data_IF_612227890674
#
_entry.id   IF_612227890674
#
_cell.length_a   1.000
_cell.length_b   1.000
_cell.length_c   1.000
_cell.angle_alpha   90.00
_cell.angle_beta   90.00
_cell.angle_gamma   90.00
#
_symmetry.space_group_name_H-M   'P 1'
#
loop_
_entity.id
_entity.type
_entity.pdbx_description
1 polymer ?
#
# COMPACT_ATOMS: atom_id res chain seq x y z
N UNK A 1 0.36 -6.83 7.45
CA UNK A 1 -0.04 -5.91 6.09
C UNK A 1 -0.04 -4.46 6.52
N UNK A 2 0.88 -3.80 5.54
CA UNK A 2 0.88 -2.48 5.32
C UNK A 2 1.02 -1.83 3.81
N UNK A 3 0.90 -0.45 3.84
CA UNK A 3 1.30 0.29 2.30
C UNK A 3 -0.04 0.07 1.63
N UNK A 4 0.38 0.19 0.41
CA UNK A 4 -1.02 -0.08 -0.80
C UNK A 4 -2.55 -1.02 0.21
N UNK A 5 -2.09 -2.39 -0.11
CA UNK A 5 -2.65 -3.35 0.57
C UNK A 5 -3.44 -2.91 1.38
N UNK A 6 -2.84 -2.40 2.75
CA UNK A 6 -3.59 -2.25 3.83
C UNK A 6 -4.64 -1.57 3.67
N UNK A 7 -4.13 -0.20 3.14
CA UNK A 7 -5.61 0.57 2.84
C UNK A 7 -6.38 -0.05 1.92
N UNK A 8 -6.19 -0.34 0.50
CA UNK A 8 -7.26 -1.24 -0.18
C UNK A 8 -7.96 -1.90 0.71
N UNK A 9 -8.19 -3.37 1.90
CA UNK A 9 -8.28 -3.95 2.45
C UNK A 9 -9.21 -3.54 3.79
N UNK A 10 -8.32 -2.69 4.25
CA UNK A 10 -9.00 -2.30 5.61
C UNK A 10 -9.49 -0.69 5.46
N UNK A 11 -9.13 -0.12 5.16
CA UNK A 11 -9.47 1.33 4.92
C UNK A 11 -10.49 1.93 3.50
N UNK A 12 -10.57 0.89 2.76
CA UNK A 12 -11.32 1.50 1.66
C UNK A 12 -10.88 2.50 0.82
N UNK A 13 -9.34 2.10 0.39
CA UNK A 13 -9.04 3.03 -0.21
C UNK A 13 -9.94 2.30 -1.82
N UNK A 14 -9.49 3.93 -2.71
CA UNK A 14 -9.92 3.32 -3.76
C UNK A 14 -8.84 3.10 -4.90
N UNK A 15 -7.56 3.50 -4.77
CA UNK A 15 -6.66 2.79 -5.24
C UNK A 15 -6.16 2.01 -5.22
N UNK A 16 -5.69 0.88 -6.69
CA UNK A 16 -5.12 -0.76 -6.23
C UNK A 16 -3.60 -0.03 -5.68
N UNK A 17 -3.03 -1.84 -5.71
CA UNK A 17 -1.61 -1.90 -5.22
C UNK A 17 -1.32 -2.83 -6.20
N UNK A 18 -0.11 -2.84 -6.45
CA UNK A 18 0.84 -4.10 -7.33
C UNK A 18 1.29 -4.92 -6.59
N UNK A 19 1.57 -4.29 -5.31
CA UNK A 19 2.83 -4.77 -4.58
C UNK A 19 1.87 -5.29 -3.32
N UNK A 20 2.57 -5.90 -2.24
CA UNK A 20 2.14 -6.45 -1.00
C UNK A 20 3.04 -6.46 0.15
N UNK A 21 2.90 -5.50 0.69
CA UNK A 21 4.33 -4.93 1.66
C UNK A 21 3.48 -5.54 3.21
N UNK A 22 4.39 -6.47 4.00
CA UNK A 22 4.14 -7.03 5.17
C UNK A 22 5.57 -6.22 6.17
N UNK A 23 4.95 -6.43 7.69
CA UNK A 23 6.51 -6.41 8.75
C UNK A 23 6.02 -7.21 9.14
N UNK A 24 6.93 -8.04 9.43
CA UNK A 24 7.04 -9.23 10.50
C UNK A 24 8.28 -8.83 11.86
N UNK A 25 7.06 -9.27 12.79
CA UNK A 25 7.97 -9.29 14.22
C UNK A 25 8.68 -10.34 14.71
N UNK A 26 9.37 -11.14 15.63
CA UNK A 26 10.40 -11.83 15.71
C UNK A 26 10.10 -13.22 15.38
N UNK A 27 10.64 -13.14 13.83
CA UNK A 27 10.36 -14.77 12.67
C UNK A 27 11.83 -14.42 12.89
N UNK A 28 12.39 -16.15 12.68
CA UNK A 28 13.63 -16.35 12.10
C UNK A 28 13.19 -16.25 10.55
N UNK A 29 14.04 -15.68 9.96
CA UNK A 29 14.03 -15.59 8.35
C UNK A 29 14.39 -16.39 7.91
N UNK A 30 15.00 -17.86 7.99
CA UNK A 30 15.12 -18.95 7.06
C UNK A 30 13.81 -19.46 7.58
N UNK A 31 13.09 -19.50 8.25
CA UNK A 31 11.78 -20.44 8.71
C UNK A 31 10.65 -19.72 7.53
N UNK A 32 10.64 -17.99 7.87
CA UNK A 32 10.34 -17.49 6.92
C UNK A 32 10.59 -17.64 5.53
N UNK A 33 11.41 -17.83 5.13
CA UNK A 33 11.78 -18.25 3.63
C UNK A 33 11.67 -19.49 3.13
N UNK A 34 11.59 -20.57 3.98
CA UNK A 34 11.24 -21.59 3.29
C UNK A 34 9.52 -21.88 3.50
N UNK A 35 9.16 -21.33 4.39
CA UNK A 35 7.28 -21.19 4.38
C UNK A 35 7.09 -20.38 3.24
N UNK A 36 7.68 -19.73 2.81
CA UNK A 36 7.24 -18.79 1.53
C UNK A 36 7.30 -19.34 0.53
N UNK A 37 8.72 -20.10 0.39
CA UNK A 37 8.93 -20.95 -0.76
C UNK A 37 8.00 -22.07 -1.13
N UNK A 38 7.37 -22.84 -0.04
CA UNK A 38 6.55 -23.81 0.20
C UNK A 38 5.41 -23.63 -0.49
N UNK A 39 4.60 -22.06 0.15
CA UNK A 39 3.46 -21.98 -0.60
C UNK A 39 3.19 -21.49 -1.82
N UNK A 40 4.61 -20.60 -2.83
CA UNK A 40 4.30 -20.50 -3.69
C UNK A 40 4.69 -21.96 -4.85
N UNK A 41 5.89 -22.91 -4.32
CA UNK A 41 5.47 -24.05 -4.86
C UNK A 41 4.61 -24.95 -4.80
N UNK A 42 3.62 -24.86 -4.04
CA UNK A 42 2.25 -25.36 -3.61
C UNK A 42 1.13 -25.64 -4.53
N UNK A 43 1.17 -26.98 -5.14
CA UNK A 43 -0.33 -26.77 -6.46
C UNK A 43 -1.59 -26.58 -5.55
N UNK A 44 -1.61 -26.42 -3.57
CA UNK A 44 -3.15 -25.71 -3.83
C UNK A 44 -3.18 -24.27 -3.98
N UNK A 45 -1.71 -23.53 -3.80
CA UNK A 45 -1.51 -22.30 -4.35
C UNK A 45 -1.61 -22.11 -5.96
N UNK A 46 -1.03 -22.44 -6.89
CA UNK A 46 -1.11 -22.91 -8.08
C UNK A 46 -3.07 -22.93 -8.58
N UNK A 47 -3.80 -24.17 -8.21
CA UNK A 47 -5.05 -24.03 -8.76
C UNK A 47 -6.12 -23.20 -7.80
N UNK A 48 -5.76 -22.68 -6.88
CA UNK A 48 -6.47 -21.29 -6.36
C UNK A 48 -6.17 -20.00 -7.34
N UNK A 49 -4.79 -20.08 -7.86
CA UNK A 49 -4.99 -18.97 -8.93
C UNK A 49 -5.39 -19.02 -9.84
N UNK A 50 -5.24 -20.42 -10.57
CA UNK A 50 -5.80 -20.92 -11.53
C UNK A 50 -7.52 -21.17 -12.21
N UNK A 51 -7.63 -20.81 -10.92
CA UNK A 51 -9.24 -21.01 -10.80
C UNK A 51 -9.78 -19.66 -10.76
N UNK A 52 -8.73 -18.54 -10.79
CA UNK A 52 -9.17 -17.62 -11.30
C UNK A 52 -8.52 -16.95 -12.40
N UNK A 53 -7.94 -17.52 -13.18
CA UNK A 53 -7.44 -17.38 -14.87
C UNK A 53 -6.47 -16.47 -14.71
N UNK A 54 -5.44 -17.10 -13.43
CA UNK A 54 -4.11 -16.57 -12.96
C UNK A 54 -2.77 -17.38 -13.14
N UNK A 55 -1.75 -17.39 -13.56
CA UNK A 55 -0.99 -18.06 -13.86
C UNK A 55 0.36 -17.29 -13.14
N UNK A 56 1.35 -18.25 -12.33
CA UNK A 56 2.57 -17.66 -12.00
C UNK A 56 3.46 -18.01 -13.44
N UNK A 57 4.02 -17.20 -14.49
CA UNK A 57 5.05 -17.32 -15.17
C UNK A 57 6.68 -17.44 -14.52
N UNK A 58 7.20 -16.28 -13.60
CA UNK A 58 8.39 -16.62 -13.24
C UNK A 58 8.68 -16.09 -11.45
N UNK A 59 9.16 -16.48 -11.07
CA UNK A 59 9.35 -16.18 -9.58
C UNK A 59 10.87 -15.64 -9.27
N UNK A 60 11.32 -14.95 -8.80
CA UNK A 60 12.25 -14.41 -8.10
C UNK A 60 12.98 -13.69 -6.82
N UNK A 61 13.53 -14.76 -5.96
CA UNK A 61 14.08 -14.14 -4.42
C UNK A 61 14.83 -12.57 -5.06
N UNK A 62 14.38 -11.61 -5.16
CA UNK A 62 15.00 -10.46 -5.99
C UNK A 62 15.80 -9.77 -4.40
N UNK A 63 15.35 -10.28 -3.14
CA UNK A 63 16.29 -9.56 -2.40
C UNK A 63 16.26 -10.41 -0.87
N UNK A 64 16.97 -10.88 -0.53
CA UNK A 64 17.06 -11.43 0.57
C UNK A 64 18.37 -11.29 1.69
N UNK A 65 17.71 -9.99 2.66
CA UNK A 65 18.91 -9.26 3.85
C UNK A 65 18.15 -9.81 4.84
N UNK A 66 18.48 -9.20 6.29
CA UNK A 66 18.73 -9.26 7.66
C UNK A 66 17.18 -8.24 7.67
N UNK A 67 17.13 -7.34 6.87
CA UNK A 67 15.90 -6.80 7.53
C UNK A 67 14.52 -6.76 6.05
N UNK A 68 14.97 -7.57 5.19
CA UNK A 68 13.96 -7.86 3.68
C UNK A 68 14.36 -8.72 3.41
N UNK A 69 12.71 -9.07 3.03
CA UNK A 69 12.87 -10.46 2.13
C UNK A 69 12.17 -10.16 1.20
N UNK A 70 12.12 -10.26 -0.26
CA UNK A 70 11.29 -9.80 -1.15
C UNK A 70 11.49 -10.96 -2.62
N UNK A 71 9.99 -11.07 -2.75
CA UNK A 71 10.01 -12.23 -4.06
C UNK A 71 8.90 -11.05 -4.72
N UNK A 72 9.78 -11.53 -6.41
CA UNK A 72 9.23 -11.15 -7.28
C UNK A 72 8.47 -11.84 -7.99
N UNK A 73 7.04 -11.32 -8.92
CA UNK A 73 6.24 -12.09 -9.71
C UNK A 73 6.10 -12.14 -11.04
N UNK A 74 6.01 -12.42 -11.98
CA UNK A 74 5.61 -12.30 -13.39
C UNK A 74 3.92 -12.92 -13.07
N UNK A 75 3.04 -12.02 -13.08
CA UNK A 75 1.90 -12.97 -13.54
C UNK A 75 0.99 -12.78 -14.95
N UNK A 76 0.26 -13.70 -15.58
CA UNK A 76 -0.32 -13.87 -16.27
C UNK A 76 -1.89 -13.95 -16.37
N UNK A 77 -2.56 -13.25 -16.70
CA UNK A 77 -4.12 -13.05 -16.68
C UNK A 77 -4.74 -14.17 -17.82
N UNK A 78 -5.68 -15.04 -17.67
CA UNK A 78 -6.55 -14.93 -18.96
C UNK A 78 -6.91 -14.22 -19.75
N UNK A 79 -6.13 -14.81 -21.15
CA UNK A 79 -6.84 -13.82 -22.24
C UNK A 79 -5.71 -12.39 -22.46
N UNK A 80 -5.00 -12.56 -21.61
CA UNK A 80 -4.21 -11.61 -21.37
C UNK A 80 -2.76 -11.48 -21.71
N UNK A 81 -1.82 -11.48 -22.96
CA UNK A 81 -0.43 -12.00 -23.17
C UNK A 81 0.63 -10.84 -22.43
N UNK A 82 0.17 -10.37 -21.77
CA UNK A 82 1.29 -9.35 -21.35
C UNK A 82 1.68 -10.03 -19.37
N UNK A 83 2.91 -10.28 -18.91
CA UNK A 83 3.22 -10.57 -17.65
C UNK A 83 2.99 -9.44 -16.77
N UNK A 84 2.21 -9.39 -15.85
CA UNK A 84 2.04 -8.42 -14.96
C UNK A 84 2.86 -8.62 -13.58
N UNK A 85 4.09 -7.58 -13.46
CA UNK A 85 4.73 -7.98 -12.44
C UNK A 85 4.03 -7.21 -11.35
N UNK A 86 4.70 -7.93 -10.26
CA UNK A 86 4.25 -7.76 -8.48
C UNK A 86 5.35 -8.10 -7.76
N UNK A 87 5.24 -8.10 -6.52
CA UNK A 87 5.65 -7.88 -5.81
C UNK A 87 5.00 -8.34 -3.93
N UNK A 88 6.09 -9.22 -3.54
CA UNK A 88 6.05 -9.58 -2.19
C UNK A 88 6.67 -9.31 -1.27
N UNK A 89 7.27 -8.44 -0.46
CA UNK A 89 7.86 -7.92 1.05
C UNK A 89 7.95 -8.04 2.02
N UNK A 90 8.51 -8.70 2.94
CA UNK A 90 8.42 -8.87 4.56
C UNK A 90 9.69 -8.10 5.03
N UNK A 91 9.02 -6.68 5.69
CA UNK A 91 10.55 -6.20 6.39
C UNK A 91 10.79 -6.91 7.53
N UNK A 92 11.74 -6.63 8.48
CA UNK A 92 11.85 -7.39 9.31
C UNK A 92 12.35 -5.96 10.26
N UNK A 93 11.97 -4.68 10.47
CA UNK A 93 12.47 -3.79 10.76
C UNK A 93 11.78 -3.34 12.08
N UNK A 94 11.26 -4.33 12.70
CA UNK A 94 9.76 -4.43 14.02
C UNK A 94 9.01 -3.86 13.30
N UNK A 95 7.82 -4.31 14.53
CA UNK A 95 6.30 -4.05 13.79
C UNK A 95 5.64 -2.18 14.92
N UNK A 96 5.50 -1.56 14.01
CA UNK A 96 4.95 -0.36 14.53
C UNK A 96 3.70 -0.79 15.34
N UNK A 97 3.56 -0.11 16.46
CA UNK A 97 2.15 0.36 17.29
C UNK A 97 0.94 0.50 16.36
N UNK A 98 -0.45 -0.10 16.88
CA UNK A 98 -1.30 0.19 16.20
C UNK A 98 -1.83 -1.17 14.95
N UNK A 99 -0.86 -2.04 15.71
CA UNK A 99 -1.41 -3.54 14.98
C UNK A 99 -2.72 -3.81 15.19
N UNK A 100 -3.56 -4.18 14.73
CA UNK A 100 -5.16 -4.35 14.74
C UNK A 100 -5.10 -6.37 14.25
N UNK A 101 -6.33 -7.05 14.02
CA UNK A 101 -6.68 -8.05 13.90
C UNK A 101 -8.44 -8.11 13.23
N UNK A 102 -8.04 -8.28 11.98
CA UNK A 102 -9.83 -7.69 11.37
C UNK A 102 -9.82 -8.36 10.36
N UNK A 103 -11.05 -8.53 9.77
CA UNK A 103 -11.22 -9.41 8.47
C UNK A 103 -10.84 -7.71 7.33
N UNK A 104 -10.31 -8.57 6.21
CA UNK A 104 -10.84 -7.86 4.90
C UNK A 104 -12.47 -6.88 4.82
N UNK A 105 -12.06 -5.96 4.32
CA UNK A 105 -13.63 -5.21 3.83
C UNK A 105 -14.49 -5.64 3.03
N UNK A 106 -15.88 -5.77 3.42
CA UNK A 106 -16.69 -6.60 2.56
C UNK A 106 -16.99 -6.47 1.83
N UNK A 107 -16.81 -5.86 1.37
CA UNK A 107 -17.30 -4.93 -0.42
C UNK A 107 -15.91 -5.64 -1.24
N UNK A 108 -15.10 -5.61 -0.78
CA UNK A 108 -13.34 -5.97 -1.56
C UNK A 108 -13.61 -7.77 -1.22
N UNK A 109 -14.17 -8.31 -0.58
CA UNK A 109 -14.26 -9.87 -0.76
C UNK A 109 -15.78 -9.67 -1.74
N UNK A 110 -16.39 -9.39 -1.49
CA UNK A 110 -17.93 -9.48 -2.28
C UNK A 110 -17.36 -9.01 -4.36
N UNK A 111 -16.57 -8.14 -4.34
CA UNK A 111 -16.08 -7.87 -5.45
C UNK A 111 -14.73 -8.72 -6.23
N UNK A 112 -14.28 -8.76 -5.67
CA UNK A 112 -13.66 -10.01 -5.99
C UNK A 112 -13.68 -11.65 -5.91
N UNK A 113 -15.05 -11.75 -5.47
CA UNK A 113 -15.38 -13.32 -4.91
C UNK A 113 -14.23 -13.87 -3.96
N UNK A 114 -13.98 -13.52 -2.73
CA UNK A 114 -13.56 -13.69 -2.40
C UNK A 114 -13.65 -14.62 -0.86
N UNK A 115 -12.79 -15.66 -0.68
CA UNK A 115 -13.56 -16.22 0.63
C UNK A 115 -12.80 -14.92 2.05
N UNK A 116 -13.72 -14.94 3.51
CA UNK A 116 -13.50 -14.03 4.52
C UNK A 116 -12.19 -14.29 5.14
N UNK A 117 -11.19 -13.45 5.25
CA UNK A 117 -9.64 -13.78 5.62
C UNK A 117 -9.49 -12.50 6.76
N UNK A 118 -9.10 -13.22 8.17
CA UNK A 118 -8.65 -12.25 9.07
C UNK A 118 -6.94 -12.29 8.48
N UNK A 119 -6.60 -10.62 8.95
CA UNK A 119 -5.27 -10.60 8.59
C UNK A 119 -4.77 -9.68 10.01
N UNK A 120 -3.82 -9.68 10.22
CA UNK A 120 -3.02 -8.66 11.25
C UNK A 120 -2.94 -7.32 10.04
N UNK A 121 -3.09 -6.25 10.55
CA UNK A 121 -3.09 -5.14 9.61
C UNK A 121 -2.47 -3.71 10.81
N UNK A 122 -2.61 -2.58 9.98
CA UNK A 122 -2.07 -1.85 10.34
C UNK A 122 -3.64 -0.79 10.91
N UNK A 123 -4.03 0.08 12.41
CA UNK A 123 -5.15 0.65 11.68
C UNK A 123 -4.58 1.86 11.53
N UNK A 124 -5.98 2.87 11.38
CA UNK A 124 -5.65 4.01 10.31
C UNK A 124 -4.57 5.23 10.81
N UNK A 125 -4.68 5.20 12.57
CA UNK A 125 -3.94 6.05 12.90
C UNK A 125 -2.04 5.60 12.16
N UNK A 126 -1.87 4.11 12.68
CA UNK A 126 -0.34 4.07 12.40
C UNK A 126 -0.52 3.81 10.96
N UNK A 127 -0.96 3.49 9.97
CA UNK A 127 -1.10 3.57 8.16
C UNK A 127 -0.75 5.16 8.27
N UNK A 128 -1.35 6.22 8.36
CA UNK A 128 -1.26 7.63 8.17
C UNK A 128 0.33 7.90 8.79
N UNK A 129 0.50 7.32 10.26
CA UNK A 129 1.93 7.82 10.59
C UNK A 129 3.29 6.91 9.17
N UNK A 130 2.77 6.32 9.01
CA UNK A 130 3.85 5.39 7.83
C UNK A 130 3.59 6.19 6.42
N UNK A 131 2.93 6.57 6.57
CA UNK A 131 2.20 7.79 5.06
C UNK A 131 3.31 8.98 5.22
N UNK A 132 3.09 9.45 6.37
CA UNK A 132 3.60 10.37 6.69
C UNK A 132 5.38 10.32 6.62
N UNK A 133 5.62 9.31 7.29
CA UNK A 133 7.12 8.94 7.05
C UNK A 133 7.95 8.92 5.70
N UNK A 134 6.60 7.99 5.33
CA UNK A 134 7.59 7.43 3.44
C UNK A 134 7.41 8.71 2.99
N UNK A 135 6.43 9.88 2.99
CA UNK A 135 6.62 11.12 2.08
C UNK A 135 7.71 11.87 2.75
N UNK A 136 8.46 11.96 3.95
CA UNK A 136 9.10 13.18 4.23
C UNK A 136 10.63 12.22 3.95
N UNK A 137 10.60 10.75 3.96
CA UNK A 137 12.01 10.03 3.64
C UNK A 137 12.19 9.64 2.44
N UNK A 138 11.06 9.37 1.73
CA UNK A 138 12.02 8.79 0.49
C UNK A 138 13.06 9.86 -0.58
N UNK A 139 13.62 9.26 -0.89
CA UNK A 139 14.42 10.53 -2.05
C UNK A 139 13.97 10.46 -3.44
N UNK A 140 12.55 9.87 -3.86
CA UNK A 140 12.03 10.03 -4.84
C UNK A 140 10.67 10.31 -4.30
N UNK A 141 9.84 11.41 -4.44
CA UNK A 141 8.30 11.60 -3.87
C UNK A 141 7.48 11.08 -4.70
N UNK A 142 6.94 10.14 -3.97
CA UNK A 142 5.54 9.17 -5.04
C UNK A 142 4.44 9.89 -4.49
N UNK A 143 3.54 10.26 -5.40
CA UNK A 143 2.25 10.75 -5.76
C UNK A 143 1.33 9.77 -4.69
N UNK A 144 1.49 8.25 -5.10
CA UNK A 144 0.74 7.72 -4.20
C UNK A 144 0.56 7.90 -2.22
N UNK A 145 2.08 8.56 -2.16
CA UNK A 145 1.96 8.53 -1.03
C UNK A 145 0.68 9.82 -0.40
N UNK A 146 0.84 11.04 -0.98
CA UNK A 146 0.31 12.29 -1.50
C UNK A 146 -1.23 11.77 -1.23
N UNK A 147 -1.59 10.78 -2.41
CA UNK A 147 -3.16 10.68 -2.28
C UNK A 147 -3.78 9.79 -1.30
N UNK A 148 -3.08 8.20 -1.07
CA UNK A 148 -2.93 7.36 0.22
C UNK A 148 -3.43 8.57 1.96
N UNK A 149 -2.69 9.33 1.89
CA UNK A 149 -3.00 10.73 3.45
C UNK A 149 -3.96 11.28 2.90
N UNK A 150 -4.26 11.92 2.23
CA UNK A 150 -5.52 12.35 1.60
C UNK A 150 -6.90 11.74 1.82
N UNK A 151 -6.58 10.52 1.31
CA UNK A 151 -7.83 9.44 1.74
C UNK A 151 -7.76 9.20 3.40
N UNK A 152 -6.71 8.51 3.56
CA UNK A 152 -6.37 8.63 5.40
C UNK A 152 -7.27 9.82 6.04
N UNK A 153 -6.91 11.22 5.77
CA UNK A 153 -7.75 12.20 6.59
C UNK A 153 -9.10 12.40 5.98
N UNK A 154 -9.40 11.86 5.15
CA UNK A 154 -11.03 12.31 4.45
C UNK A 154 -11.86 10.93 5.49
N UNK A 155 -11.29 10.52 5.54
CA UNK A 155 -11.54 9.39 6.82
C UNK A 155 -11.65 9.13 7.97
N UNK A 156 -11.10 10.39 8.63
CA UNK A 156 -11.20 10.78 10.14
C UNK A 156 -9.80 10.61 10.79
N UNK A 157 -9.26 9.80 10.15
CA UNK A 157 -8.15 9.06 10.72
C UNK A 157 -6.56 10.02 10.99
N UNK A 158 -6.63 10.85 10.67
CA UNK A 158 -6.06 12.51 10.72
C UNK A 158 -6.07 13.30 12.50
N UNK A 159 -7.23 13.17 13.06
CA UNK A 159 -7.25 14.39 13.99
C UNK A 159 -6.66 14.31 15.45
N UNK A 160 -6.58 13.44 16.25
CA UNK A 160 -5.19 13.13 17.28
C UNK A 160 -3.96 12.22 16.47
N UNK A 161 -4.09 11.76 15.39
CA UNK A 161 -2.38 11.46 14.73
C UNK A 161 -1.83 12.51 14.36
N UNK A 162 -2.01 13.83 14.18
CA UNK A 162 -1.40 14.71 13.34
C UNK A 162 -0.20 15.36 14.95
N UNK A 163 -0.54 15.09 16.36
CA UNK A 163 -0.26 15.37 16.99
C UNK A 163 1.40 15.23 17.73
N UNK A 164 1.21 12.85 16.92
CA UNK A 164 2.27 12.31 17.40
C UNK A 164 3.08 12.35 15.95
N UNK A 165 3.01 12.91 15.24
CA UNK A 165 3.88 12.96 13.96
C UNK A 165 4.95 14.31 14.21
N UNK A 166 6.30 13.94 14.44
CA UNK A 166 7.24 14.98 14.67
C UNK A 166 6.67 16.34 13.58
N UNK A 167 7.43 16.99 14.52
CA UNK A 167 7.18 18.49 13.70
C UNK A 167 8.16 18.79 12.07
N UNK A 168 9.47 18.03 12.23
CA UNK A 168 10.08 18.07 11.76
C UNK A 168 9.76 17.33 10.29
N UNK A 169 9.56 16.32 10.48
CA UNK A 169 9.14 15.17 9.32
C UNK A 169 7.65 15.81 9.15
N UNK A 170 6.74 16.16 9.92
CA UNK A 170 5.13 17.16 8.72
C UNK A 170 5.88 17.70 7.99
N UNK A 171 6.84 18.95 8.32
CA UNK A 171 7.68 20.08 7.61
C UNK A 171 8.15 19.20 6.35
N UNK A 172 8.72 18.19 6.57
CA UNK A 172 9.21 17.66 5.15
C UNK A 172 8.63 16.92 4.48
N UNK A 173 7.02 16.16 4.78
CA UNK A 173 6.28 15.75 3.81
C UNK A 173 5.46 16.40 3.75
N UNK A 174 5.41 17.91 4.17
CA UNK A 174 4.65 19.04 3.64
C UNK A 174 5.62 19.81 1.86
N UNK A 175 6.49 19.84 2.42
CA UNK A 175 7.58 20.13 1.02
C UNK A 175 7.75 19.30 -0.14
N UNK A 176 7.74 17.99 0.46
CA UNK A 176 8.07 16.98 -0.62
C UNK A 176 6.32 17.01 -1.18
N UNK A 177 5.16 17.00 -0.34
CA UNK A 177 4.24 16.95 -1.22
C UNK A 177 4.12 18.38 -2.25
N UNK A 178 4.38 19.27 -2.31
CA UNK A 178 4.03 20.49 -3.06
C UNK A 178 5.33 20.31 -4.35
N UNK A 179 6.25 19.51 -4.12
CA UNK A 179 6.80 18.03 -5.80
C UNK A 179 6.30 17.87 -6.47
N UNK A 180 5.28 17.34 -5.99
CA UNK A 180 4.29 16.04 -6.57
C UNK A 180 3.78 16.27 -8.18
N UNK A 181 3.76 16.23 -8.98
CA UNK A 181 3.13 17.33 -10.37
C UNK A 181 2.27 16.45 -10.65
N UNK A 182 1.23 16.72 -11.33
CA UNK A 182 0.02 16.20 -12.12
C UNK A 182 0.26 14.92 -13.04
N UNK A 183 1.27 15.38 -13.85
CA UNK A 183 1.93 14.04 -14.58
C UNK A 183 2.35 12.95 -13.85
N UNK A 184 2.95 12.70 -12.60
CA UNK A 184 3.36 12.10 -11.78
C UNK A 184 2.30 11.38 -11.15
N UNK A 185 1.32 11.93 -10.54
CA UNK A 185 -0.27 11.94 -9.97
C UNK A 185 -0.99 11.00 -11.45
N UNK A 186 -0.71 11.23 -12.52
CA UNK A 186 -1.63 10.50 -13.46
C UNK A 186 -0.68 9.13 -13.38
N UNK A 187 0.76 8.66 -13.76
CA UNK A 187 1.11 8.23 -14.02
C UNK A 187 1.27 6.85 -12.34
N UNK A 188 1.35 7.51 -11.28
CA UNK A 188 1.37 6.64 -10.04
C UNK A 188 0.14 6.65 -9.49
N UNK A 189 -0.98 6.90 -9.66
CA UNK A 189 -2.27 7.27 -8.89
C UNK A 189 -3.61 6.78 -10.08
N UNK A 190 -3.69 7.79 -10.88
CA UNK A 190 -4.82 7.93 -11.64
C UNK A 190 -5.10 6.19 -12.43
N UNK A 191 -3.50 5.98 -12.86
CA UNK A 191 -3.88 4.55 -13.82
C UNK A 191 -3.84 3.60 -12.75
N UNK A 192 -4.39 3.62 -11.44
CA UNK A 192 -4.71 2.29 -10.29
C UNK A 192 -6.00 2.52 -9.91
N UNK A 193 -6.49 3.52 -10.87
CA UNK A 193 -8.15 3.47 -9.78
C UNK A 193 -9.32 3.13 -10.87
N UNK A 194 -10.22 3.05 -10.70
CA UNK A 194 -11.44 2.12 -11.52
C UNK A 194 -11.43 2.83 -12.61
N UNK A 195 -12.17 2.99 -13.91
CA UNK A 195 -12.15 3.85 -15.30
C UNK A 195 -13.21 4.83 -14.69
N UNK A 196 -14.44 4.53 -13.62
CA UNK A 196 -15.42 5.25 -13.35
C UNK A 196 -14.45 6.37 -12.61
N UNK A 197 -13.17 6.08 -11.30
CA UNK A 197 -12.92 7.09 -10.61
C UNK A 197 -11.83 7.98 -11.45
N UNK A 198 -11.27 7.32 -12.46
CA UNK A 198 -10.22 8.18 -13.26
C UNK A 198 -10.58 9.46 -13.95
N UNK A 199 -12.33 9.19 -13.96
CA UNK A 199 -12.76 10.46 -14.57
C UNK A 199 -13.02 11.87 -13.98
N UNK A 200 -13.10 11.85 -12.26
CA UNK A 200 -13.23 12.27 -11.16
C UNK A 200 -11.91 12.71 -10.97
N UNK A 201 -10.98 12.55 -11.13
CA UNK A 201 -9.59 12.69 -10.28
C UNK A 201 -8.79 13.15 -11.98
N UNK A 202 -9.15 13.17 -13.30
CA UNK A 202 -8.16 13.42 -13.99
C UNK A 202 -8.17 15.14 -14.15
N UNK A 203 -7.67 15.88 -13.68
CA UNK A 203 -7.66 17.36 -13.79
C UNK A 203 -6.63 17.91 -12.45
N UNK A 204 -5.80 19.06 -12.86
CA UNK A 204 -4.50 19.70 -12.36
C UNK A 204 -5.44 20.04 -11.14
N UNK A 205 -6.62 20.66 -11.31
CA UNK A 205 -6.78 21.40 -10.22
C UNK A 205 -7.43 20.40 -8.89
N UNK A 206 -8.12 19.30 -9.42
CA UNK A 206 -8.44 17.85 -8.35
C UNK A 206 -7.14 18.07 -7.55
N UNK A 207 -6.32 17.64 -8.10
CA UNK A 207 -4.68 16.78 -7.82
C UNK A 207 -3.90 18.10 -7.17
N UNK A 208 -4.08 19.45 -7.64
CA UNK A 208 -3.84 20.62 -6.29
C UNK A 208 -3.87 20.81 -5.31
N UNK A 209 -5.66 20.54 -5.24
CA UNK A 209 -6.51 20.82 -3.93
C UNK A 209 -6.49 19.49 -3.18
N UNK A 210 -5.81 18.26 -3.65
CA UNK A 210 -5.79 17.59 -2.81
C UNK A 210 -4.62 17.78 -2.44
N UNK A 211 -3.14 17.83 -2.54
CA UNK A 211 -2.17 18.47 -2.40
C UNK A 211 -1.88 19.48 -1.33
N UNK A 212 -2.88 20.57 -1.35
CA UNK A 212 -3.23 21.44 -0.59
C UNK A 212 -3.82 21.10 0.62
N UNK A 213 -5.06 20.43 0.66
CA UNK A 213 -5.35 19.56 1.79
C UNK A 213 -4.89 18.97 2.62
N UNK A 214 -3.34 17.77 2.12
CA UNK A 214 -2.55 16.93 2.82
C UNK A 214 -1.63 18.70 3.28
N UNK A 215 -1.21 19.79 2.76
CA UNK A 215 -0.30 20.47 3.34
C UNK A 215 -0.83 20.81 4.61
N UNK A 216 -2.10 21.43 4.56
CA UNK A 216 -2.88 22.11 5.51
C UNK A 216 -2.75 21.41 6.79
N UNK A 217 -3.43 19.88 6.53
CA UNK A 217 -3.70 18.98 7.66
C UNK A 217 -2.51 18.73 8.20
N UNK A 218 -1.32 18.65 7.24
CA UNK A 218 0.09 18.64 8.15
C UNK A 218 0.04 19.66 9.09
N UNK A 219 0.14 20.70 8.40
CA UNK A 219 0.22 22.06 9.11
C UNK A 219 -0.43 22.22 10.63
N UNK A 220 -1.32 21.90 11.12
CA UNK A 220 -2.22 21.70 11.95
C UNK A 220 -1.95 20.83 13.25
N UNK A 221 -1.04 20.02 13.00
CA UNK A 221 -0.28 19.07 14.01
C UNK A 221 0.70 20.48 14.65
N UNK A 222 0.84 21.92 14.76
CA UNK A 222 1.50 23.00 15.08
C UNK A 222 1.05 23.36 16.22
N UNK A 223 -0.14 23.41 16.68
CA UNK A 223 -0.68 23.63 18.08
C UNK A 223 -0.60 22.88 19.38
#
# INVERSE_FOLDING_TARGET
>A
LKGGCNLRFFHRSIRYSEDMDLDVGEVDLHVLREKVRGVIASRPFAQILEARGIRIEHVSEAKQTSTTQRWKFGLQAEGNDISLPTKIEFSNRGLDEGVEFGSIDAEVIRFHQLSPVMVSHYGAPAAFRQKVGALADRRETQARDVFDLHHLIASGAGADTFREVGRRVAKQASANALRVDFPTFKSQVLAYLHPEEQARYDSASVWESIVLEVVEALGRGKA
#
